data_IF_736297790281
#
_entry.id   IF_736297790281
#
_cell.length_a   1.000
_cell.length_b   1.000
_cell.length_c   1.000
_cell.angle_alpha   90.00
_cell.angle_beta   90.00
_cell.angle_gamma   90.00
#
_symmetry.space_group_name_H-M   'P 1'
#
loop_
_entity.id
_entity.type
_entity.pdbx_description
1 polymer ?
#
# COMPACT_ATOMS: atom_id res chain seq x y z
N UNK A 1 -4.72 33.40 25.94
CA UNK A 1 -4.71 32.14 25.85
C UNK A 1 -4.17 31.47 24.70
N UNK A 2 -2.81 31.06 24.42
CA UNK A 2 -2.60 30.28 23.06
C UNK A 2 -3.36 29.50 22.36
N UNK A 3 -3.55 29.72 21.32
CA UNK A 3 -4.52 28.80 20.14
C UNK A 3 -3.79 27.76 20.25
N UNK A 4 -4.92 26.63 20.38
CA UNK A 4 -4.27 24.86 20.67
C UNK A 4 -4.18 24.50 19.37
N UNK A 5 -2.86 24.09 19.83
CA UNK A 5 -1.95 23.06 18.87
C UNK A 5 -2.65 22.55 18.48
N UNK A 6 -2.79 22.67 16.90
CA UNK A 6 -3.55 21.25 15.92
C UNK A 6 -2.89 19.98 15.77
N UNK A 7 -3.97 18.61 16.22
CA UNK A 7 -3.43 17.43 16.11
C UNK A 7 -2.30 17.08 15.01
N UNK A 8 -1.68 17.83 14.38
CA UNK A 8 -0.63 17.87 13.27
C UNK A 8 0.84 18.16 14.35
N UNK A 9 0.49 18.63 15.11
CA UNK A 9 1.87 19.34 15.92
C UNK A 9 2.52 18.79 17.50
N UNK A 10 2.51 17.22 17.04
CA UNK A 10 2.53 16.14 18.07
C UNK A 10 3.10 14.87 17.33
N UNK A 11 2.87 15.14 16.43
CA UNK A 11 3.23 13.73 15.42
C UNK A 11 5.05 14.39 15.06
N UNK A 12 5.52 12.63 15.33
CA UNK A 12 7.34 12.89 15.27
C UNK A 12 7.81 12.70 13.46
N UNK A 13 8.68 13.24 13.37
CA UNK A 13 9.13 13.31 11.66
C UNK A 13 8.57 11.90 11.10
N UNK A 14 8.95 10.69 12.00
CA UNK A 14 8.93 9.32 11.46
C UNK A 14 7.69 9.00 11.37
N UNK A 15 6.47 9.77 11.66
CA UNK A 15 5.45 9.19 11.66
C UNK A 15 5.01 9.47 9.58
N UNK A 16 5.69 10.48 9.03
CA UNK A 16 5.74 10.94 7.50
C UNK A 16 6.67 10.01 6.85
N UNK A 17 7.78 9.17 7.44
CA UNK A 17 8.50 8.79 6.83
C UNK A 17 7.94 7.33 6.18
N UNK A 18 8.18 6.75 4.83
CA UNK A 18 7.84 5.77 4.20
C UNK A 18 8.62 5.12 3.52
N UNK A 19 8.35 3.42 3.84
CA UNK A 19 9.37 2.36 3.81
C UNK A 19 8.81 1.63 2.26
N UNK A 20 7.72 2.14 1.51
CA UNK A 20 7.59 1.96 0.23
C UNK A 20 8.23 3.15 -0.52
N UNK A 21 9.07 2.49 -1.43
CA UNK A 21 9.52 3.37 -2.17
C UNK A 21 8.71 2.71 -4.05
N UNK A 22 8.61 3.78 -4.55
CA UNK A 22 8.13 3.44 -5.80
C UNK A 22 9.53 4.07 -6.69
N UNK A 23 10.71 2.96 -7.20
CA UNK A 23 11.65 2.73 -7.75
C UNK A 23 11.41 3.07 -9.18
N UNK A 24 10.07 3.71 -9.61
CA UNK A 24 10.28 4.21 -10.98
C UNK A 24 9.96 5.78 -11.31
N UNK A 25 9.87 6.31 -9.89
CA UNK A 25 9.73 7.47 -9.35
C UNK A 25 10.86 8.46 -9.46
N UNK A 26 11.22 8.98 -10.24
CA UNK A 26 12.60 10.08 -10.75
C UNK A 26 12.44 11.39 -10.14
N UNK A 27 11.57 11.54 -8.99
CA UNK A 27 11.62 12.66 -8.20
C UNK A 27 12.86 12.47 -7.30
N UNK A 28 13.69 14.08 -7.00
CA UNK A 28 14.69 14.07 -5.78
C UNK A 28 13.96 13.93 -4.64
N UNK A 29 14.75 13.14 -3.48
CA UNK A 29 14.17 13.18 -2.41
C UNK A 29 13.58 14.12 -2.00
N UNK A 30 14.04 15.52 -2.10
CA UNK A 30 13.48 16.51 -1.34
C UNK A 30 12.00 16.75 -2.08
N UNK A 31 11.48 16.61 -3.25
CA UNK A 31 10.58 16.31 -4.36
C UNK A 31 9.53 15.45 -3.23
N UNK A 32 10.07 14.00 -3.33
CA UNK A 32 9.53 13.04 -2.72
C UNK A 32 8.88 13.10 -1.41
N UNK A 33 9.79 13.73 -0.72
CA UNK A 33 9.63 14.30 1.15
C UNK A 33 8.57 15.18 0.99
N UNK A 34 8.48 16.24 0.39
CA UNK A 34 7.34 17.69 0.07
C UNK A 34 6.23 16.27 -0.24
N UNK A 35 6.10 15.66 -1.13
CA UNK A 35 5.15 14.86 -2.04
C UNK A 35 4.24 14.21 -1.09
N UNK A 36 5.00 13.48 -0.22
CA UNK A 36 4.94 12.50 1.51
C UNK A 36 4.03 13.46 2.10
N UNK A 37 4.68 14.36 2.54
CA UNK A 37 3.90 14.94 3.67
C UNK A 37 2.67 15.73 3.08
N UNK A 38 2.09 15.97 2.03
CA UNK A 38 1.02 16.50 1.33
C UNK A 38 -0.13 15.28 0.92
N UNK A 39 0.25 14.03 0.78
CA UNK A 39 -0.30 13.28 0.10
C UNK A 39 -1.62 13.02 0.87
N UNK A 40 -2.94 12.62 0.28
CA UNK A 40 -3.99 11.86 1.20
C UNK A 40 -3.97 10.33 0.20
N UNK A 41 -2.84 9.96 -0.08
CA UNK A 41 -2.62 8.24 -1.15
C UNK A 41 -2.25 7.69 -0.07
N UNK A 42 -2.35 6.09 0.48
CA UNK A 42 -1.43 5.33 0.88
C UNK A 42 -1.36 3.87 0.48
N UNK A 43 -0.09 3.57 0.35
CA UNK A 43 -0.07 2.17 -0.73
C UNK A 43 -0.28 1.55 0.58
N UNK A 44 -1.27 0.26 0.43
CA UNK A 44 -1.88 -0.78 1.60
C UNK A 44 -1.16 -2.35 0.70
N UNK A 45 -0.05 -2.88 1.38
CA UNK A 45 0.94 -4.15 1.23
C UNK A 45 0.15 -5.50 2.04
N UNK A 46 0.46 -6.29 1.48
CA UNK A 46 0.25 -7.61 2.74
C UNK A 46 -1.41 -7.68 2.57
N UNK A 47 -2.03 -7.39 1.40
CA UNK A 47 -3.29 -7.70 1.44
C UNK A 47 -3.12 -9.64 0.81
N UNK A 48 -4.35 -10.26 1.05
CA UNK A 48 -4.94 -11.48 0.44
C UNK A 48 -4.61 -11.42 -1.10
N UNK A 49 -4.39 -12.32 -1.91
CA UNK A 49 -4.82 -12.21 -3.35
C UNK A 49 -6.57 -12.29 -3.67
N UNK A 50 -7.22 -12.98 -2.53
CA UNK A 50 -8.52 -13.19 -2.63
C UNK A 50 -9.45 -12.19 -1.93
N UNK A 51 -8.49 -10.89 -1.37
CA UNK A 51 -8.94 -9.57 -0.86
C UNK A 51 -9.54 -8.92 -2.02
N UNK A 52 -10.71 -8.15 -1.88
CA UNK A 52 -11.48 -7.58 -2.57
C UNK A 52 -11.33 -5.90 -1.84
N UNK A 53 -11.87 -5.63 -3.66
CA UNK A 53 -12.21 -4.17 -3.55
C UNK A 53 -12.84 -3.62 -2.24
N UNK A 54 -14.14 -3.58 -2.47
CA UNK A 54 -15.11 -3.68 -1.41
C UNK A 54 -15.03 -3.71 0.20
N UNK A 55 -14.04 -4.56 0.11
CA UNK A 55 -13.67 -5.29 1.75
C UNK A 55 -12.66 -4.37 2.47
N UNK A 56 -11.74 -3.16 0.83
CA UNK A 56 -10.93 -2.74 1.37
C UNK A 56 -11.39 -1.07 1.70
N UNK A 57 -12.55 -1.28 0.21
CA UNK A 57 -12.89 0.26 1.04
C UNK A 57 -14.10 0.51 2.34
N UNK A 58 -14.62 -0.54 2.57
CA UNK A 58 -15.10 -1.10 4.01
C UNK A 58 -14.84 -0.90 4.69
N UNK A 59 -13.05 -1.43 5.10
CA UNK A 59 -12.15 -1.06 6.34
C UNK A 59 -11.88 0.42 6.47
N UNK A 60 -11.49 0.95 4.72
CA UNK A 60 -10.41 1.98 4.69
C UNK A 60 -11.11 3.64 5.10
N UNK A 61 -12.98 3.13 4.58
CA UNK A 61 -14.16 4.38 5.35
C UNK A 61 -14.36 4.65 6.62
N UNK A 62 -13.77 3.57 7.41
CA UNK A 62 -13.60 3.93 8.96
C UNK A 62 -12.68 5.17 9.38
N UNK A 63 -11.32 5.63 8.77
CA UNK A 63 -10.64 6.27 8.74
C UNK A 63 -11.04 7.21 8.39
N UNK A 64 -11.89 7.92 6.88
CA UNK A 64 -12.35 8.96 6.33
C UNK A 64 -13.04 8.41 5.36
N UNK A 65 -13.50 9.83 4.71
CA UNK A 65 -13.86 9.73 3.30
C UNK A 65 -13.18 9.28 2.33
N UNK A 66 -13.01 8.07 1.37
CA UNK A 66 -12.11 7.22 0.82
C UNK A 66 -13.17 7.91 -0.70
N UNK A 67 -12.12 8.92 -1.73
CA UNK A 67 -12.15 8.92 -3.27
C UNK A 67 -12.65 7.36 -4.13
N UNK A 68 -11.17 7.12 -3.84
CA UNK A 68 -11.12 5.53 -4.93
C UNK A 68 -10.19 4.57 -3.79
N UNK A 69 -10.36 3.20 -4.46
CA UNK A 69 -9.51 2.50 -4.11
C UNK A 69 -9.00 1.65 -5.44
N UNK A 70 -7.74 1.53 -5.94
CA UNK A 70 -6.87 1.15 -6.88
C UNK A 70 -6.43 -0.23 -6.84
N UNK A 71 -6.93 -1.06 -7.27
CA UNK A 71 -6.31 -2.39 -6.68
C UNK A 71 -4.95 -3.03 -7.93
N UNK A 72 -3.96 -3.12 -6.78
CA UNK A 72 -3.16 -3.49 -7.80
C UNK A 72 -3.20 -5.13 -8.36
N UNK A 73 -2.88 -5.26 -9.69
CA UNK A 73 -2.75 -6.18 -10.52
C UNK A 73 -1.53 -6.96 -10.71
N UNK A 74 -1.50 -8.06 -11.20
CA UNK A 74 -0.88 -9.16 -11.72
C UNK A 74 -0.81 -8.24 -13.47
N UNK A 75 0.49 -8.13 -13.89
CA UNK A 75 0.81 -7.12 -15.07
C UNK A 75 0.10 -7.62 -16.38
N UNK A 76 -0.13 -9.35 -16.18
CA UNK A 76 -0.15 -9.91 -17.65
C UNK A 76 -1.89 -10.06 -17.75
N UNK A 77 -2.17 -11.18 -16.55
CA UNK A 77 -3.44 -11.76 -15.96
C UNK A 77 -4.71 -11.06 -15.59
N UNK A 78 -4.07 -9.54 -15.10
CA UNK A 78 -4.72 -8.18 -14.29
C UNK A 78 -5.76 -8.88 -13.25
N UNK A 79 -5.19 -9.73 -12.56
CA UNK A 79 -5.87 -10.42 -11.17
C UNK A 79 -4.84 -9.86 -10.00
N UNK A 80 -5.45 -9.57 -9.11
CA UNK A 80 -5.14 -9.29 -7.82
C UNK A 80 -3.94 -9.52 -7.39
N UNK A 81 -2.81 -8.92 -6.96
CA UNK A 81 -1.48 -9.37 -6.49
C UNK A 81 -1.15 -9.01 -5.12
N UNK A 82 -2.23 -8.77 -4.00
CA UNK A 82 -1.58 -8.41 -2.85
C UNK A 82 -1.62 -7.08 -2.34
N UNK A 83 -1.73 -5.85 -3.21
CA UNK A 83 -1.76 -4.89 -2.74
C UNK A 83 -2.75 -3.88 -3.44
N UNK A 84 -2.93 -2.29 -2.88
CA UNK A 84 -3.90 -1.46 -3.02
C UNK A 84 -3.20 0.07 -3.39
N UNK A 85 -3.75 0.73 -3.96
CA UNK A 85 -3.35 2.63 -3.08
C UNK A 85 -4.82 2.96 -2.72
N UNK A 86 -4.85 3.45 -2.05
CA UNK A 86 -5.84 3.82 -1.47
C UNK A 86 -6.15 5.41 -0.92
N UNK A 87 -6.72 6.28 -1.84
CA UNK A 87 -6.87 8.04 -2.21
C UNK A 87 -7.70 8.43 -1.10
N UNK A 88 -8.23 9.27 -0.35
CA UNK A 88 -8.71 9.75 0.41
C UNK A 88 -8.86 11.13 -0.21
N UNK A 89 -10.11 11.55 0.39
CA UNK A 89 -10.72 13.19 -0.12
C UNK A 89 -9.74 14.63 0.76
N UNK A 90 -9.42 14.27 1.80
CA UNK A 90 -8.60 14.89 2.63
C UNK A 90 -7.67 13.83 3.29
N UNK A 91 -6.11 14.26 3.79
CA UNK A 91 -5.31 13.93 4.23
C UNK A 91 -5.50 13.25 5.32
N UNK A 92 -6.26 14.00 6.72
CA UNK A 92 -6.56 13.97 7.51
C UNK A 92 -7.48 12.32 7.84
N UNK A 93 -8.10 11.86 6.81
CA UNK A 93 -8.33 10.56 6.62
C UNK A 93 -6.82 9.78 6.29
N UNK A 94 -6.34 9.73 5.75
CA UNK A 94 -4.82 9.17 5.67
C UNK A 94 -4.25 9.53 6.51
N UNK A 95 -4.32 10.12 7.90
CA UNK A 95 -3.47 9.85 8.83
C UNK A 95 -3.80 9.13 9.73
N UNK A 96 -5.60 9.36 9.80
CA UNK A 96 -6.46 8.38 10.52
C UNK A 96 -6.00 6.87 10.24
N UNK A 97 -6.15 6.54 9.14
CA UNK A 97 -5.79 5.14 8.72
C UNK A 97 -4.37 4.71 9.01
N UNK A 98 -2.77 5.86 8.31
CA UNK A 98 -1.59 5.68 8.98
C UNK A 98 -1.65 5.34 10.57
N UNK A 99 -2.73 5.65 11.78
CA UNK A 99 -2.76 5.59 12.88
C UNK A 99 -3.35 4.41 13.66
N UNK A 100 -4.58 4.35 12.98
CA UNK A 100 -5.53 3.36 13.87
C UNK A 100 -5.76 1.82 12.59
N UNK A 101 -5.50 1.97 11.59
CA UNK A 101 -5.46 1.04 10.40
C UNK A 101 -4.53 -0.20 10.22
N UNK A 102 -3.32 1.06 10.01
CA UNK A 102 -1.96 0.50 10.05
C UNK A 102 -1.92 -0.94 10.63
N UNK A 103 -0.97 -1.97 10.20
CA UNK A 103 -1.16 -3.06 11.14
C UNK A 103 -2.71 -4.31 11.78
N UNK A 104 -3.47 -3.53 11.58
CA UNK A 104 -4.68 -4.08 11.84
C UNK A 104 -4.99 -5.64 10.43
N UNK A 105 -6.01 -6.31 10.66
CA UNK A 105 -6.33 -7.47 10.22
C UNK A 105 -7.30 -7.38 9.20
N UNK A 106 -6.75 -7.70 8.18
CA UNK A 106 -7.68 -8.16 6.93
C UNK A 106 -7.87 -9.33 5.94
N UNK A 107 -8.56 -9.69 6.11
CA UNK A 107 -8.38 -11.67 5.69
C UNK A 107 -7.38 -12.49 6.43
N UNK A 108 -7.65 -12.54 7.60
CA UNK A 108 -6.62 -12.75 8.68
C UNK A 108 -4.74 -12.45 8.58
N UNK A 109 -4.55 -11.39 7.45
CA UNK A 109 -3.63 -10.70 7.30
C UNK A 109 -3.34 -9.18 8.26
N UNK A 110 -2.02 -9.27 8.54
CA UNK A 110 -1.61 -7.63 9.44
C UNK A 110 -1.29 -6.94 7.91
N UNK A 111 -2.18 -6.38 7.43
CA UNK A 111 -1.92 -5.33 6.37
C UNK A 111 -1.02 -4.00 6.78
N UNK A 112 -0.36 -3.67 6.09
CA UNK A 112 0.70 -2.47 6.41
C UNK A 112 0.76 -1.27 5.21
N UNK A 113 0.32 -0.15 6.19
CA UNK A 113 -0.17 1.16 5.23
C UNK A 113 1.29 2.05 5.11
N UNK A 114 1.80 2.54 3.90
CA UNK A 114 2.78 3.60 3.69
C UNK A 114 2.01 4.72 3.43
N UNK A 115 3.08 6.04 3.37
CA UNK A 115 2.55 7.36 2.90
C UNK A 115 2.85 6.89 1.26
N UNK A 116 2.16 7.43 0.64
CA UNK A 116 2.80 7.19 -1.21
C UNK A 116 2.45 8.72 -2.01
N UNK A 117 3.15 8.89 -2.85
CA UNK A 117 3.58 10.25 -3.57
C UNK A 117 2.45 10.89 -4.00
N UNK A 118 1.85 9.85 -4.66
CA UNK A 118 0.10 9.85 -5.75
C UNK A 118 0.15 9.02 -6.38
N UNK A 119 -1.43 8.51 -6.72
CA UNK A 119 -1.21 7.84 -7.46
C UNK A 119 -1.06 8.35 -9.24
N UNK A 120 -0.23 7.27 -10.20
CA UNK A 120 0.29 7.89 -11.39
C UNK A 120 -0.04 6.12 -12.62
N UNK A 121 -0.68 6.90 -13.36
CA UNK A 121 -1.16 5.33 -14.27
C UNK A 121 -0.28 4.49 -14.89
N UNK A 122 -0.37 3.37 -14.99
CA UNK A 122 0.82 1.82 -14.90
C UNK A 122 0.72 1.93 -13.59
N UNK A 123 0.63 2.35 -11.97
CA UNK A 123 1.29 1.81 -11.02
C UNK A 123 0.49 0.87 -10.11
N UNK A 124 -0.65 0.57 -10.96
CA UNK A 124 -1.82 -0.31 -10.25
C UNK A 124 -0.51 -1.54 -10.39
N UNK A 125 0.02 -1.98 -11.85
CA UNK A 125 0.66 -3.18 -12.04
C UNK A 125 1.83 -3.75 -11.20
N UNK A 126 1.82 -5.13 -11.00
CA UNK A 126 3.17 -5.55 -10.31
C UNK A 126 4.25 -5.24 -10.84
N UNK A 127 5.05 -4.76 -10.61
CA UNK A 127 6.89 -5.19 -10.85
C UNK A 127 7.98 -6.20 -10.90
N UNK A 128 7.75 -7.71 -10.36
CA UNK A 128 7.92 -8.60 -10.75
C UNK A 128 8.13 -9.04 -11.87
N UNK A 129 9.02 -9.95 -12.31
CA UNK A 129 9.58 -10.18 -13.75
C UNK A 129 8.62 -11.24 -14.25
N UNK A 130 7.88 -11.55 -13.24
CA UNK A 130 6.68 -12.91 -14.03
C UNK A 130 5.41 -12.04 -13.93
N UNK A 131 5.39 -10.93 -13.77
CA UNK A 131 4.39 -9.66 -13.31
C UNK A 131 3.15 -9.65 -12.11
N UNK A 132 4.02 -10.01 -11.08
CA UNK A 132 3.09 -9.77 -9.70
C UNK A 132 4.06 -8.97 -8.73
N UNK A 133 3.92 -8.98 -7.81
CA UNK A 133 5.04 -7.94 -6.91
C UNK A 133 6.10 -8.87 -7.15
N UNK A 134 7.46 -7.62 -6.57
CA UNK A 134 8.37 -8.22 -6.81
C UNK A 134 9.56 -8.84 -5.90
N UNK A 135 8.19 -8.36 -4.19
CA UNK A 135 8.42 -9.33 -3.08
C UNK A 135 8.23 -10.80 -3.68
N UNK A 136 6.78 -11.40 -4.35
CA UNK A 136 6.59 -12.31 -4.93
C UNK A 136 7.20 -13.62 -5.65
N UNK A 137 8.39 -12.74 -5.92
CA UNK A 137 9.46 -13.11 -6.76
C UNK A 137 10.31 -13.96 -5.83
N UNK A 138 10.99 -13.62 -4.65
CA UNK A 138 11.95 -14.10 -4.03
C UNK A 138 11.74 -15.18 -2.56
N UNK A 139 9.80 -14.91 -2.44
CA UNK A 139 9.39 -15.53 -1.47
C UNK A 139 9.71 -16.57 -1.26
N UNK A 140 10.26 -17.36 -0.06
CA UNK A 140 10.89 -18.84 0.50
C UNK A 140 10.04 -19.86 1.05
N UNK A 141 9.39 -18.93 2.33
CA UNK A 141 8.39 -19.39 2.29
C UNK A 141 6.82 -20.26 1.55
N UNK A 142 6.05 -21.04 1.92
CA UNK A 142 4.50 -21.60 1.36
C UNK A 142 3.35 -20.16 2.11
N UNK A 143 2.73 -19.55 1.14
CA UNK A 143 1.54 -18.49 1.64
C UNK A 143 0.48 -18.75 0.78
N UNK A 144 -0.71 -19.35 1.13
CA UNK A 144 -2.19 -19.82 0.13
C UNK A 144 -2.45 -18.76 -0.69
N UNK A 145 -2.43 -17.54 0.67
CA UNK A 145 -3.12 -16.64 0.12
C UNK A 145 -2.41 -15.27 -0.84
N UNK A 146 -1.09 -16.00 -1.13
CA UNK A 146 -0.17 -15.50 -1.96
C UNK A 146 0.02 -16.56 -3.24
N UNK A 147 -0.98 -17.54 -3.48
CA UNK A 147 -0.52 -18.50 -4.12
C UNK A 147 0.32 -19.37 -4.62
N UNK A 148 1.12 -19.95 -3.01
CA UNK A 148 1.94 -20.84 -2.80
C UNK A 148 2.70 -19.95 -2.34
N UNK A 149 4.19 -21.14 -3.51
CA UNK A 149 5.77 -20.64 -2.71
C UNK A 149 6.09 -19.44 -3.93
N UNK A 150 6.73 -18.19 -3.50
CA UNK A 150 7.48 -17.50 -4.34
C UNK A 150 7.95 -18.29 -5.77
N UNK A 151 7.62 -17.30 -6.85
CA UNK A 151 8.21 -17.70 -8.13
C UNK A 151 9.24 -18.54 -8.54
N UNK A 152 9.95 -17.81 -8.07
CA UNK A 152 11.33 -18.45 -7.81
C UNK A 152 11.81 -20.03 -7.58
N UNK A 153 11.16 -20.16 -6.26
CA UNK A 153 11.61 -21.61 -6.04
C UNK A 153 9.78 -22.41 -6.70
N UNK A 154 9.16 -21.89 -7.26
CA UNK A 154 7.90 -22.91 -7.95
C UNK A 154 8.63 -23.21 -8.84
N UNK A 155 9.35 -22.44 -9.72
CA UNK A 155 10.30 -22.84 -11.06
C UNK A 155 11.55 -23.72 -10.58
N UNK A 156 12.10 -23.37 -9.39
CA UNK A 156 12.79 -24.78 -8.80
C UNK A 156 12.68 -26.09 -8.62
N UNK A 157 11.29 -26.09 -7.86
CA UNK A 157 10.39 -27.31 -8.10
C UNK A 157 9.70 -28.13 -8.96
N UNK A 158 9.76 -27.51 -10.41
CA UNK A 158 9.00 -27.64 -11.49
C UNK A 158 10.15 -28.70 -12.53
N UNK A 159 11.30 -28.13 -11.85
CA UNK A 159 12.68 -28.73 -12.69
C UNK A 159 13.34 -30.01 -12.29
#
# INVERSE_FOLDING_TARGET
>A
MPRTKFLCDVLDDSFYQTSYRDRRNSASNRELNKSLLKSSTLYVGNLSFYTREEQIWELFSRAGEVRRVIMGLHRVDKTPCGFCFVEYEDREGAEMAMRYINHCRLDDRIIRTDWDAGFVEGRQFGRGRSGGQVRDEFRKDYDADRGGYGKMVQRMMQN
#
